data_IF_715108076836
#
_entry.id   IF_715108076836
#
_cell.length_a   1.000
_cell.length_b   1.000
_cell.length_c   1.000
_cell.angle_alpha   90.00
_cell.angle_beta   90.00
_cell.angle_gamma   90.00
#
_symmetry.space_group_name_H-M   'P 1'
#
loop_
_entity.id
_entity.type
_entity.pdbx_description
1 polymer ?
#
# COMPACT_ATOMS: atom_id res chain seq x y z
N UNK A 1 2.18 -21.49 79.05
CA UNK A 1 0.66 -21.33 80.11
C UNK A 1 -0.47 -21.22 78.87
N UNK A 2 -0.99 -22.25 78.70
CA UNK A 2 -2.47 -22.26 79.32
C UNK A 2 -3.40 -22.09 78.20
N UNK A 3 -3.86 -23.29 77.41
CA UNK A 3 -4.77 -23.72 77.12
C UNK A 3 -6.41 -22.55 76.48
N UNK A 4 -7.09 -23.66 75.99
CA UNK A 4 -7.22 -25.14 75.60
C UNK A 4 -8.71 -24.50 74.54
N UNK A 5 -8.97 -25.81 73.62
CA UNK A 5 -9.98 -26.35 73.46
C UNK A 5 -11.02 -25.84 73.05
N UNK A 6 -11.78 -26.44 71.77
CA UNK A 6 -11.96 -27.74 71.47
C UNK A 6 -13.82 -27.00 71.37
N UNK A 7 -14.40 -27.61 69.64
CA UNK A 7 -14.70 -28.75 69.00
C UNK A 7 -15.74 -28.68 68.24
N UNK A 8 -15.28 -29.58 67.39
CA UNK A 8 -16.47 -30.42 66.18
C UNK A 8 -17.90 -30.73 67.20
N UNK A 9 -18.93 -31.64 66.52
CA UNK A 9 -19.01 -32.23 65.69
C UNK A 9 -20.21 -32.04 64.49
N UNK A 10 -19.86 -32.80 63.43
CA UNK A 10 -21.36 -33.52 63.30
C UNK A 10 -22.55 -32.93 62.18
N UNK A 11 -22.85 -33.51 61.07
CA UNK A 11 -23.51 -34.91 59.83
C UNK A 11 -24.58 -34.55 59.35
N UNK A 12 -24.24 -35.07 58.05
CA UNK A 12 -24.97 -35.42 57.22
C UNK A 12 -26.31 -34.92 56.91
N UNK A 13 -26.40 -34.94 55.07
CA UNK A 13 -27.16 -35.71 54.55
C UNK A 13 -26.68 -35.93 53.17
N UNK A 14 -26.36 -37.25 52.62
CA UNK A 14 -26.33 -37.54 51.02
C UNK A 14 -27.38 -37.59 50.60
N UNK A 15 -27.19 -37.12 49.02
CA UNK A 15 -28.21 -37.90 48.08
C UNK A 15 -28.78 -36.89 46.78
N UNK A 16 -28.65 -37.59 45.86
CA UNK A 16 -29.60 -37.20 44.62
C UNK A 16 -28.90 -35.76 43.98
N UNK A 17 -28.25 -35.99 42.55
CA UNK A 17 -28.25 -35.41 41.75
C UNK A 17 -27.49 -35.83 40.88
N UNK A 18 -27.05 -37.09 40.76
CA UNK A 18 -26.32 -37.26 39.28
C UNK A 18 -27.07 -38.34 38.79
N UNK A 19 -27.99 -37.64 37.93
CA UNK A 19 -29.13 -38.28 37.12
C UNK A 19 -29.82 -36.70 35.88
N UNK A 20 -28.63 -35.94 35.63
CA UNK A 20 -29.44 -34.96 34.58
C UNK A 20 -28.29 -34.21 33.87
N UNK A 21 -26.99 -34.93 33.93
CA UNK A 21 -25.96 -34.38 32.79
C UNK A 21 -26.05 -35.41 31.13
N UNK A 22 -26.36 -36.38 31.60
CA UNK A 22 -26.85 -37.22 30.07
C UNK A 22 -27.86 -36.68 29.09
N UNK A 23 -29.12 -35.86 28.98
CA UNK A 23 -29.78 -35.32 28.39
C UNK A 23 -29.72 -34.54 27.36
N UNK A 24 -28.65 -33.67 27.62
CA UNK A 24 -28.06 -32.30 27.16
C UNK A 24 -27.67 -32.50 26.12
N UNK A 25 -27.36 -33.59 25.40
CA UNK A 25 -26.55 -33.64 24.14
C UNK A 25 -27.28 -33.86 22.54
N UNK A 26 -28.36 -34.43 22.91
CA UNK A 26 -29.32 -34.59 21.44
C UNK A 26 -30.05 -33.92 21.20
N UNK A 27 -30.00 -32.46 21.76
CA UNK A 27 -31.57 -31.65 21.28
C UNK A 27 -30.63 -30.23 20.58
N UNK A 28 -29.62 -30.08 19.94
CA UNK A 28 -29.25 -28.82 19.51
C UNK A 28 -29.83 -28.78 18.35
N UNK A 29 -29.70 -30.56 17.07
CA UNK A 29 -29.98 -30.66 16.05
C UNK A 29 -31.48 -30.09 15.17
N UNK A 30 -32.25 -30.10 16.62
CA UNK A 30 -33.53 -29.98 16.36
C UNK A 30 -34.39 -28.71 16.45
N UNK A 31 -33.47 -28.03 16.81
CA UNK A 31 -34.94 -26.77 17.44
C UNK A 31 -34.52 -25.42 16.46
N UNK A 32 -35.42 -24.91 16.72
CA UNK A 32 -36.06 -23.84 15.22
C UNK A 32 -35.03 -22.90 15.60
N UNK A 33 -33.65 -22.72 16.47
CA UNK A 33 -32.37 -22.07 16.59
C UNK A 33 -31.32 -22.76 15.42
N UNK A 34 -31.25 -24.56 16.12
CA UNK A 34 -30.59 -25.09 14.25
C UNK A 34 -31.29 -25.39 13.10
N UNK A 35 -32.36 -25.21 12.67
CA UNK A 35 -33.25 -24.58 11.36
C UNK A 35 -32.87 -23.23 11.11
N UNK A 36 -32.98 -22.14 11.89
CA UNK A 36 -32.54 -20.98 11.52
C UNK A 36 -30.95 -20.86 10.85
N UNK A 37 -30.14 -21.10 12.14
CA UNK A 37 -28.39 -21.22 11.88
C UNK A 37 -28.76 -21.91 9.87
N UNK A 38 -28.79 -23.07 9.96
CA UNK A 38 -28.81 -23.99 8.74
C UNK A 38 -29.42 -23.45 7.21
N UNK A 39 -30.43 -22.62 7.46
CA UNK A 39 -31.15 -21.77 6.59
C UNK A 39 -30.00 -20.48 6.50
N UNK A 40 -29.62 -20.04 7.39
CA UNK A 40 -28.67 -19.01 6.97
C UNK A 40 -27.25 -18.94 6.63
N UNK A 41 -27.02 -20.23 6.86
CA UNK A 41 -25.96 -20.65 5.98
C UNK A 41 -26.01 -21.11 4.75
N UNK A 42 -27.18 -21.78 4.36
CA UNK A 42 -27.90 -22.46 2.94
C UNK A 42 -27.76 -21.09 2.44
N UNK A 43 -28.40 -20.19 3.12
CA UNK A 43 -28.74 -18.80 1.73
C UNK A 43 -27.49 -17.99 2.10
N UNK A 44 -26.47 -17.54 2.92
CA UNK A 44 -25.33 -17.31 2.66
C UNK A 44 -24.14 -17.83 1.34
N UNK A 45 -24.36 -19.70 1.24
CA UNK A 45 -23.52 -20.86 0.51
C UNK A 45 -24.63 -20.17 -0.93
N UNK A 46 -25.64 -19.82 -1.03
CA UNK A 46 -26.60 -19.78 -2.27
C UNK A 46 -25.98 -18.57 -2.77
N UNK A 47 -26.26 -17.16 -1.74
CA UNK A 47 -25.26 -15.72 -2.26
C UNK A 47 -24.03 -15.83 -2.59
N UNK A 48 -23.82 -16.81 -1.78
CA UNK A 48 -21.87 -16.64 -2.31
C UNK A 48 -21.96 -17.47 -4.11
N UNK A 49 -22.45 -18.22 -4.14
CA UNK A 49 -22.76 -19.06 -5.37
C UNK A 49 -23.33 -18.23 -6.79
N UNK A 50 -24.32 -17.68 -5.92
CA UNK A 50 -24.62 -16.53 -6.95
C UNK A 50 -23.86 -15.31 -7.61
N UNK A 51 -23.00 -14.72 -6.20
CA UNK A 51 -21.90 -14.22 -6.44
C UNK A 51 -20.34 -14.69 -7.36
N UNK A 52 -20.28 -15.95 -7.39
CA UNK A 52 -19.27 -16.56 -7.96
C UNK A 52 -19.96 -16.88 -9.45
N UNK A 53 -21.18 -16.85 -9.78
CA UNK A 53 -21.64 -17.04 -11.35
C UNK A 53 -21.64 -15.27 -11.62
N UNK A 54 -22.08 -14.50 -10.71
CA UNK A 54 -21.88 -13.07 -11.51
C UNK A 54 -20.63 -12.77 -11.59
N UNK A 55 -19.73 -12.84 -10.87
CA UNK A 55 -18.25 -12.43 -11.06
C UNK A 55 -17.78 -13.33 -12.34
N UNK A 56 -17.72 -14.46 -12.58
CA UNK A 56 -17.70 -15.41 -13.65
C UNK A 56 -17.97 -14.61 -15.54
N UNK A 57 -19.12 -14.10 -14.65
CA UNK A 57 -19.84 -13.19 -16.00
C UNK A 57 -19.19 -12.30 -16.43
N UNK A 58 -18.68 -11.26 -15.56
CA UNK A 58 -17.79 -10.13 -15.44
C UNK A 58 -16.38 -9.93 -15.51
N UNK A 59 -16.09 -11.33 -15.52
CA UNK A 59 -14.67 -11.56 -16.06
C UNK A 59 -14.08 -10.73 -17.41
N UNK A 60 -13.30 -9.74 -16.97
CA UNK A 60 -12.81 -8.88 -18.86
C UNK A 60 -12.18 -9.57 -18.92
N UNK A 61 -11.81 -10.06 -20.48
CA UNK A 61 -10.73 -10.52 -20.55
C UNK A 61 -9.28 -10.44 -20.44
N UNK A 62 -8.31 -11.08 -20.16
CA UNK A 62 -6.93 -10.71 -19.93
C UNK A 62 -6.27 -9.31 -20.69
N UNK A 63 -5.29 -8.84 -20.11
CA UNK A 63 -4.70 -8.07 -21.13
C UNK A 63 -3.26 -8.57 -21.00
N UNK A 64 -3.03 -8.61 -22.03
CA UNK A 64 -1.49 -9.70 -22.44
C UNK A 64 -0.30 -8.81 -22.58
N UNK A 65 -0.62 -7.71 -22.51
CA UNK A 65 0.36 -6.78 -23.10
C UNK A 65 0.05 -5.28 -22.41
N UNK A 66 0.09 -4.50 -21.02
CA UNK A 66 -0.07 -3.01 -21.07
C UNK A 66 0.72 -1.95 -21.88
N UNK A 67 -0.44 -1.29 -22.02
CA UNK A 67 0.24 0.22 -22.37
C UNK A 67 2.11 0.82 -21.84
N UNK A 68 2.86 1.40 -22.64
CA UNK A 68 3.99 1.73 -21.80
C UNK A 68 3.29 3.41 -21.27
N UNK A 69 3.54 3.06 -19.92
CA UNK A 69 3.03 3.90 -18.87
C UNK A 69 3.55 5.32 -19.41
N UNK A 70 5.08 5.87 -19.35
CA UNK A 70 5.70 5.95 -19.50
C UNK A 70 6.31 7.28 -20.49
N UNK A 71 6.03 6.62 -21.65
CA UNK A 71 6.43 6.63 -22.77
C UNK A 71 8.21 6.86 -22.74
N UNK A 72 8.36 5.71 -22.33
CA UNK A 72 10.12 5.76 -21.76
C UNK A 72 10.56 4.56 -22.31
N UNK A 73 11.92 4.54 -22.78
CA UNK A 73 12.25 2.69 -22.59
C UNK A 73 11.90 1.86 -21.76
N UNK A 74 11.20 0.73 -21.42
CA UNK A 74 11.04 -0.32 -20.64
C UNK A 74 12.21 -1.32 -20.74
N UNK A 75 12.55 -1.32 -20.00
CA UNK A 75 13.33 -2.63 -19.41
C UNK A 75 13.38 -3.74 -18.36
N UNK A 76 13.78 -4.97 -18.87
CA UNK A 76 13.22 -6.30 -17.91
C UNK A 76 14.72 -6.48 -16.87
N UNK A 77 14.49 -6.91 -15.71
CA UNK A 77 15.96 -7.56 -14.81
C UNK A 77 14.91 -8.21 -14.18
N UNK A 78 16.10 -9.85 -14.68
CA UNK A 78 15.88 -10.49 -13.79
C UNK A 78 16.34 -10.94 -12.38
N UNK A 79 15.36 -10.93 -11.51
CA UNK A 79 15.90 -11.40 -10.16
C UNK A 79 15.11 -12.65 -9.39
N UNK A 80 16.08 -13.59 -8.88
CA UNK A 80 15.82 -14.86 -8.12
C UNK A 80 15.14 -15.86 -9.32
N UNK A 81 13.74 -16.26 -9.26
CA UNK A 81 12.98 -16.63 -10.19
C UNK A 81 12.05 -16.02 -10.81
N UNK A 82 12.16 -14.19 -10.92
CA UNK A 82 11.34 -13.57 -11.39
C UNK A 82 11.79 -12.63 -12.00
N UNK A 83 11.25 -11.53 -13.10
CA UNK A 83 11.62 -9.97 -13.55
C UNK A 83 10.76 -9.13 -13.33
N UNK A 84 11.38 -8.06 -13.07
CA UNK A 84 11.21 -7.07 -12.37
C UNK A 84 11.24 -5.71 -13.81
N UNK A 85 10.39 -4.82 -13.85
CA UNK A 85 10.06 -4.05 -14.85
C UNK A 85 10.96 -2.83 -14.15
N UNK A 86 11.55 -1.68 -15.30
CA UNK A 86 11.80 -0.39 -14.64
C UNK A 86 11.78 0.37 -16.06
N UNK A 87 11.13 1.92 -16.30
CA UNK A 87 11.31 2.62 -17.37
C UNK A 87 12.31 3.61 -16.75
N UNK A 88 13.20 3.86 -18.51
CA UNK A 88 15.00 4.71 -18.00
C UNK A 88 14.43 5.54 -19.41
N UNK A 89 14.98 6.71 -18.99
CA UNK A 89 15.87 7.70 -20.14
C UNK A 89 17.26 8.21 -19.31
N UNK A 90 18.11 8.12 -20.26
CA UNK A 90 19.39 8.68 -20.09
C UNK A 90 19.37 9.89 -20.10
N UNK A 91 20.49 10.59 -19.33
CA UNK A 91 20.98 11.77 -19.31
C UNK A 91 21.94 12.47 -18.50
N UNK A 92 22.44 13.53 -17.95
CA UNK A 92 23.98 13.55 -17.09
C UNK A 92 23.25 14.29 -16.34
N UNK A 93 24.16 13.71 -15.07
CA UNK A 93 23.80 14.34 -13.40
C UNK A 93 23.35 12.95 -12.44
N UNK A 94 23.08 13.31 -11.72
CA UNK A 94 22.31 12.52 -10.47
C UNK A 94 20.94 12.01 -10.77
N UNK A 95 20.90 10.55 -11.15
CA UNK A 95 19.41 10.24 -11.42
C UNK A 95 17.84 10.75 -10.34
N UNK A 96 17.35 10.89 -11.04
CA UNK A 96 15.58 10.75 -10.79
C UNK A 96 15.41 9.21 -10.94
N UNK A 97 15.12 9.10 -9.63
CA UNK A 97 14.26 7.80 -9.42
C UNK A 97 12.67 8.01 -8.71
N UNK A 98 11.90 7.16 -9.55
CA UNK A 98 10.29 7.15 -9.35
C UNK A 98 9.78 6.38 -9.09
N UNK A 99 9.03 6.10 -7.95
CA UNK A 99 8.66 5.03 -7.18
C UNK A 99 7.08 5.43 -7.11
N UNK A 100 5.99 4.32 -7.67
CA UNK A 100 4.65 4.02 -7.44
C UNK A 100 4.66 4.02 -6.04
N UNK A 101 3.25 4.19 -5.98
CA UNK A 101 2.30 3.67 -4.37
C UNK A 101 2.12 2.22 -4.27
N UNK A 102 1.93 1.55 -3.74
CA UNK A 102 0.76 0.32 -3.70
C UNK A 102 -0.34 -0.20 -3.27
N UNK A 103 -0.84 -0.29 -4.03
CA UNK A 103 -2.55 -0.40 -3.94
C UNK A 103 -2.99 -1.34 -5.05
N UNK A 104 -4.34 -1.67 -4.83
CA UNK A 104 -4.76 -2.57 -5.74
C UNK A 104 -4.77 -2.23 -7.54
N UNK A 105 -4.06 -1.62 -7.80
CA UNK A 105 -3.95 -1.40 -9.37
C UNK A 105 -2.74 -0.21 -9.35
N UNK A 106 -1.89 -0.67 -8.62
CA UNK A 106 -0.95 0.73 -8.47
C UNK A 106 0.20 0.21 -9.80
N UNK A 107 0.83 0.80 -10.28
CA UNK A 107 2.03 1.50 -11.42
C UNK A 107 2.64 2.21 -11.61
N UNK A 108 3.63 2.34 -12.41
CA UNK A 108 4.49 3.46 -12.00
C UNK A 108 3.63 5.03 -13.46
N UNK A 109 2.80 4.71 -13.81
CA UNK A 109 1.31 5.60 -14.76
C UNK A 109 0.83 6.69 -13.35
N UNK A 110 1.31 5.92 -12.36
CA UNK A 110 0.69 7.23 -11.20
C UNK A 110 1.68 8.27 -11.05
N UNK A 111 3.00 8.09 -10.88
CA UNK A 111 4.05 9.13 -11.40
C UNK A 111 4.05 9.86 -13.19
N UNK A 112 3.03 9.37 -14.02
CA UNK A 112 3.07 10.13 -14.95
C UNK A 112 3.23 11.62 -15.27
N UNK A 113 2.45 12.14 -14.92
CA UNK A 113 2.16 13.49 -14.81
C UNK A 113 3.77 14.22 -14.78
N UNK A 114 4.21 13.89 -13.44
CA UNK A 114 5.31 14.39 -13.12
C UNK A 114 6.90 14.00 -13.47
N UNK A 115 6.37 12.79 -14.26
CA UNK A 115 7.79 12.44 -15.15
C UNK A 115 8.05 12.74 -15.93
N UNK A 116 6.68 13.16 -17.07
CA UNK A 116 6.64 14.04 -17.61
C UNK A 116 7.24 15.53 -17.96
N UNK A 117 6.53 16.09 -16.87
CA UNK A 117 7.55 17.46 -16.49
C UNK A 117 8.95 17.32 -16.75
N UNK A 118 9.40 16.28 -15.65
CA UNK A 118 10.76 16.15 -15.23
C UNK A 118 11.43 15.98 -16.88
N UNK A 119 10.84 15.12 -17.88
CA UNK A 119 11.15 14.65 -19.58
C UNK A 119 11.62 15.77 -20.27
N UNK A 120 10.58 16.90 -20.04
CA UNK A 120 10.75 17.97 -21.01
C UNK A 120 11.84 19.45 -20.68
N UNK A 121 11.84 19.31 -18.86
CA UNK A 121 12.46 20.30 -18.39
C UNK A 121 14.14 19.67 -17.84
N UNK A 122 13.81 18.56 -17.53
CA UNK A 122 15.45 18.67 -16.93
C UNK A 122 16.02 17.24 -17.84
N UNK A 123 17.33 17.84 -18.33
CA UNK A 123 18.26 16.70 -18.51
C UNK A 123 18.63 15.51 -17.60
N UNK A 124 18.57 15.23 -16.42
CA UNK A 124 19.00 14.46 -15.40
C UNK A 124 18.35 13.02 -15.85
N UNK A 125 19.06 12.17 -15.83
CA UNK A 125 18.34 10.64 -15.94
C UNK A 125 17.19 10.57 -15.42
N UNK A 126 16.53 10.11 -15.62
CA UNK A 126 15.04 9.82 -15.28
C UNK A 126 14.99 7.99 -15.05
N UNK A 127 14.38 7.35 -14.22
CA UNK A 127 14.39 5.95 -13.61
C UNK A 127 12.75 5.95 -13.19
N UNK A 128 11.91 5.15 -13.35
CA UNK A 128 10.92 4.40 -12.74
C UNK A 128 10.70 3.04 -12.59
N UNK A 129 10.86 2.10 -10.87
CA UNK A 129 10.45 0.91 -10.82
C UNK A 129 9.13 0.86 -10.91
N UNK A 130 8.66 -0.50 -11.38
CA UNK A 130 7.28 -1.19 -11.39
C UNK A 130 7.52 -2.41 -10.16
N UNK A 131 7.07 -1.99 -9.06
CA UNK A 131 7.16 -3.09 -7.94
C UNK A 131 6.64 -4.44 -8.45
N UNK A 132 7.48 -5.56 -7.90
CA UNK A 132 7.11 -7.05 -8.06
C UNK A 132 5.15 -7.17 -7.53
N UNK A 133 4.57 -7.59 -8.81
CA UNK A 133 3.55 -7.55 -8.79
C UNK A 133 2.62 -6.16 -8.99
N UNK A 134 3.14 -5.73 -9.59
CA UNK A 134 2.79 -4.27 -10.26
C UNK A 134 2.92 -4.21 -11.25
N UNK A 135 1.98 -3.14 -12.23
CA UNK A 135 2.93 -2.47 -13.44
C UNK A 135 2.88 -3.45 -14.55
N UNK A 136 4.69 -3.35 -15.26
CA UNK A 136 5.03 -4.65 -16.18
C UNK A 136 5.33 -5.28 -15.60
N UNK A 137 6.06 -5.33 -14.11
CA UNK A 137 6.57 -6.84 -13.15
C UNK A 137 5.79 -8.00 -13.15
N UNK A 138 6.60 -9.12 -13.35
CA UNK A 138 5.94 -10.12 -13.01
C UNK A 138 4.96 -10.23 -11.37
N UNK A 139 4.11 -11.10 -11.30
CA UNK A 139 3.13 -11.25 -10.57
C UNK A 139 3.31 -12.78 -9.40
N UNK A 140 4.38 -13.15 -8.84
CA UNK A 140 4.54 -14.52 -8.39
C UNK A 140 3.29 -14.87 -7.80
N UNK A 141 3.48 -16.44 -7.15
CA UNK A 141 2.50 -16.51 -6.29
C UNK A 141 3.17 -16.59 -5.22
N UNK A 142 3.95 -15.32 -4.43
CA UNK A 142 4.23 -15.14 -2.89
C UNK A 142 3.32 -14.73 -2.18
N UNK A 143 4.24 -14.94 -1.03
CA UNK A 143 3.69 -13.33 0.11
C UNK A 143 4.27 -12.73 -0.27
N UNK A 144 3.87 -11.30 -0.68
CA UNK A 144 3.89 -9.93 -0.28
C UNK A 144 4.39 -8.96 0.37
N UNK A 145 5.64 -8.47 1.10
CA UNK A 145 5.65 -8.78 2.80
C UNK A 145 6.97 -6.78 2.46
N UNK A 146 6.86 -5.71 2.82
CA UNK A 146 7.84 -4.73 2.85
C UNK A 146 9.18 -5.64 2.47
N UNK A 147 9.55 -6.52 2.92
CA UNK A 147 11.27 -6.62 3.09
C UNK A 147 11.06 -7.26 1.82
N UNK A 148 10.41 -7.60 1.01
CA UNK A 148 10.67 -8.06 -0.62
C UNK A 148 10.88 -6.77 -1.68
N UNK A 149 9.99 -5.77 -1.42
CA UNK A 149 10.03 -4.95 -2.27
C UNK A 149 10.92 -3.92 -1.52
N UNK A 150 11.43 -3.57 -0.83
CA UNK A 150 12.85 -2.82 -0.05
C UNK A 150 13.63 -3.71 -0.90
N UNK A 151 13.87 -5.15 -0.87
CA UNK A 151 14.99 -5.92 -1.35
C UNK A 151 15.32 -5.83 -2.55
N UNK A 152 14.03 -5.47 -3.33
CA UNK A 152 13.54 -5.29 -5.02
C UNK A 152 14.30 -3.62 -5.04
N UNK A 153 13.92 -2.76 -4.20
CA UNK A 153 14.74 -1.51 -4.46
C UNK A 153 16.21 -1.62 -4.72
N UNK A 154 16.55 -2.41 -3.38
CA UNK A 154 17.94 -2.50 -2.87
C UNK A 154 18.95 -2.87 -4.28
N UNK A 155 18.38 -4.41 -4.60
CA UNK A 155 18.83 -4.64 -5.79
C UNK A 155 18.95 -4.20 -7.06
N UNK A 156 18.05 -3.25 -7.35
CA UNK A 156 18.18 -2.54 -8.23
C UNK A 156 18.62 -1.32 -8.25
N UNK A 157 18.94 -0.37 -7.43
CA UNK A 157 19.93 0.39 -7.36
C UNK A 157 21.29 -0.08 -7.03
N UNK A 158 21.57 -0.90 -6.67
CA UNK A 158 22.85 -1.65 -6.51
C UNK A 158 23.22 -2.28 -7.61
N UNK A 159 22.63 -3.21 -8.58
CA UNK A 159 22.84 -4.05 -9.47
C UNK A 159 22.63 -3.68 -10.84
N UNK A 160 21.94 -2.42 -11.14
CA UNK A 160 20.96 -1.60 -12.13
C UNK A 160 21.71 -0.56 -12.73
N UNK A 161 21.17 0.11 -11.16
CA UNK A 161 21.39 1.96 -11.60
C UNK A 161 22.65 2.40 -11.08
N UNK A 162 23.09 1.61 -10.00
CA UNK A 162 25.02 1.52 -9.61
C UNK A 162 25.01 2.64 -9.66
N UNK A 163 24.43 4.01 -8.62
CA UNK A 163 24.45 5.36 -8.87
C UNK A 163 25.56 5.80 -7.81
N UNK A 164 26.55 6.46 -8.28
CA UNK A 164 27.67 7.36 -7.87
C UNK A 164 27.55 8.44 -7.07
N UNK A 165 27.26 8.28 -5.63
CA UNK A 165 26.84 8.97 -4.76
C UNK A 165 25.44 9.13 -4.63
N UNK A 166 24.59 8.24 -5.09
CA UNK A 166 23.13 8.18 -4.65
C UNK A 166 22.35 8.50 -5.74
N UNK A 167 20.79 7.88 -5.56
CA UNK A 167 20.46 9.19 -6.08
C UNK A 167 19.14 10.03 -5.73
N UNK A 168 18.71 10.60 -6.35
CA UNK A 168 17.25 11.87 -5.62
C UNK A 168 15.85 10.83 -6.23
N UNK A 169 15.32 10.21 -5.01
CA UNK A 169 13.89 9.37 -4.96
C UNK A 169 13.00 10.42 -5.12
N UNK A 170 11.44 10.15 -6.08
CA UNK A 170 10.31 10.42 -5.58
C UNK A 170 9.63 9.74 -5.79
N UNK A 171 9.13 9.59 -4.50
CA UNK A 171 8.11 8.33 -4.28
C UNK A 171 7.00 8.73 -3.58
N UNK A 172 6.10 7.81 -3.89
CA UNK A 172 4.53 8.03 -3.99
C UNK A 172 4.10 7.18 -2.88
N UNK A 173 3.13 7.77 -1.83
CA UNK A 173 2.96 6.64 -0.66
C UNK A 173 4.00 5.46 -0.01
N UNK A 174 3.49 4.42 -0.15
CA UNK A 174 4.04 3.24 0.54
C UNK A 174 5.92 3.10 0.15
N UNK A 175 5.44 3.64 -1.44
CA UNK A 175 6.97 3.59 -2.29
C UNK A 175 7.58 4.62 -1.81
N UNK A 176 7.46 5.75 -1.15
CA UNK A 176 8.64 6.61 -0.34
C UNK A 176 8.94 5.95 1.12
N UNK A 177 7.91 5.65 1.19
CA UNK A 177 7.80 4.72 2.84
C UNK A 177 9.14 3.27 2.62
N UNK A 178 9.06 2.98 1.60
CA UNK A 178 10.24 1.92 1.12
C UNK A 178 11.28 2.68 1.10
N UNK A 179 11.41 3.71 0.35
CA UNK A 179 12.65 4.41 0.10
C UNK A 179 13.51 5.11 1.33
N UNK A 180 12.30 5.19 2.21
CA UNK A 180 12.66 5.72 3.25
C UNK A 180 13.60 5.04 4.67
N UNK A 181 13.11 3.66 4.54
CA UNK A 181 13.38 2.69 5.06
C UNK A 181 14.95 2.18 4.39
N UNK A 182 15.10 1.98 3.59
CA UNK A 182 16.57 1.95 3.08
C UNK A 182 17.00 3.04 3.06
N UNK A 183 17.22 4.36 2.70
CA UNK A 183 17.70 5.18 2.95
C UNK A 183 18.23 5.44 4.28
N UNK A 184 17.88 4.92 5.12
CA UNK A 184 18.07 4.66 6.53
C UNK A 184 18.91 3.75 6.35
N UNK A 185 18.53 2.38 5.97
CA UNK A 185 19.87 0.91 5.80
C UNK A 185 21.18 1.21 4.98
N UNK A 186 20.81 1.65 3.90
CA UNK A 186 21.90 1.82 3.02
C UNK A 186 22.01 3.35 2.71
N UNK A 187 22.40 4.52 3.58
CA UNK A 187 22.33 6.25 3.47
C UNK A 187 23.44 6.33 2.43
N UNK A 188 24.28 5.40 1.66
CA UNK A 188 25.08 5.32 0.26
C UNK A 188 24.45 5.59 -1.25
N UNK A 189 22.90 4.73 -1.14
CA UNK A 189 22.15 4.31 -2.14
C UNK A 189 21.05 5.66 -2.47
N UNK A 190 20.96 6.28 -1.57
CA UNK A 190 19.59 7.63 -1.31
C UNK A 190 20.25 9.12 -1.22
N UNK A 191 20.54 9.74 -2.18
CA UNK A 191 20.99 11.32 -1.46
C UNK A 191 19.70 12.23 -1.04
N UNK A 192 18.75 12.10 -1.82
CA UNK A 192 17.73 12.84 -0.84
C UNK A 192 16.12 12.03 -1.33
N UNK A 193 15.56 12.27 -0.37
CA UNK A 193 14.03 12.41 -0.80
C UNK A 193 12.60 13.33 -0.65
N UNK A 194 12.27 13.17 -1.95
CA UNK A 194 10.77 13.81 -1.92
C UNK A 194 9.59 12.43 -1.42
N UNK A 195 9.37 12.47 -0.96
CA UNK A 195 7.96 11.89 -0.15
C UNK A 195 6.59 12.38 -0.66
N UNK A 196 5.81 11.95 -1.48
CA UNK A 196 4.43 12.30 -2.04
C UNK A 196 3.80 11.63 -1.25
N UNK A 197 2.14 12.40 -0.44
CA UNK A 197 1.69 11.76 0.37
C UNK A 197 2.40 10.40 1.28
N UNK A 198 3.25 10.44 1.76
CA UNK A 198 3.50 9.26 2.59
C UNK A 198 2.77 8.49 3.48
N UNK A 199 2.93 7.46 3.61
CA UNK A 199 2.28 6.44 4.90
C UNK A 199 3.77 6.27 6.18
N UNK A 200 2.88 6.26 6.94
CA UNK A 200 3.83 6.30 8.76
C UNK A 200 4.24 7.66 9.26
N UNK A 201 3.55 8.65 8.33
CA UNK A 201 3.64 10.02 9.47
C UNK A 201 1.94 10.24 10.18
N UNK A 202 1.25 9.25 10.03
CA UNK A 202 -0.73 9.29 10.22
C UNK A 202 -0.48 8.50 10.81
N UNK A 203 -1.99 8.15 11.41
CA UNK A 203 -2.41 6.91 12.38
C UNK A 203 -2.48 5.70 11.23
N UNK A 204 -2.39 4.94 11.65
CA UNK A 204 -2.35 3.40 11.10
C UNK A 204 -3.60 3.13 10.54
N UNK A 205 -3.54 3.31 8.98
CA UNK A 205 -4.59 2.77 8.44
C UNK A 205 -5.66 1.59 8.56
N UNK A 206 -4.69 0.50 9.56
CA UNK A 206 -5.23 -0.46 9.42
C UNK A 206 -6.22 -1.10 10.83
N UNK A 207 -7.81 -0.78 10.60
CA UNK A 207 -8.38 -1.18 11.38
C UNK A 207 -9.46 -2.14 10.55
N UNK A 208 -8.82 -2.91 9.60
CA UNK A 208 -9.59 -3.62 9.16
C UNK A 208 -8.81 -4.96 9.99
N UNK A 209 -10.35 -5.56 11.02
CA UNK A 209 -9.45 -6.67 11.93
C UNK A 209 -8.70 -7.47 10.78
N UNK A 210 -7.52 -8.05 11.41
CA UNK A 210 -6.69 -9.17 10.12
C UNK A 210 -7.56 -10.56 10.13
N UNK A 211 -8.15 -10.73 11.24
CA UNK A 211 -8.81 -12.12 11.38
C UNK A 211 -9.98 -12.66 9.94
N UNK A 212 -10.51 -11.62 9.96
CA UNK A 212 -11.86 -11.12 9.17
C UNK A 212 -11.48 -11.08 7.87
N UNK A 213 -10.30 -10.36 7.44
CA UNK A 213 -9.79 -10.53 5.53
C UNK A 213 -9.22 -11.71 5.75
N UNK A 214 -8.47 -12.42 5.85
CA UNK A 214 -7.93 -13.73 5.86
C UNK A 214 -8.92 -14.30 6.37
N UNK A 215 -9.79 -14.59 6.66
CA UNK A 215 -11.48 -16.02 7.05
C UNK A 215 -12.12 -15.47 5.50
N UNK A 216 -12.55 -14.77 4.55
CA UNK A 216 -13.08 -14.12 4.17
C UNK A 216 -12.46 -14.40 2.92
N UNK A 217 -10.92 -14.23 2.87
CA UNK A 217 -10.18 -14.26 1.16
C UNK A 217 -10.07 -15.59 1.08
N UNK A 218 -9.69 -16.72 2.35
CA UNK A 218 -9.45 -18.50 2.06
C UNK A 218 -10.10 -18.53 1.39
N UNK A 219 -11.41 -18.42 0.88
CA UNK A 219 -12.49 -18.82 0.35
C UNK A 219 -12.14 -18.93 -1.20
N UNK A 220 -11.98 -20.28 -2.00
CA UNK A 220 -11.42 -19.89 -3.47
C UNK A 220 -12.38 -18.91 -3.98
N UNK A 221 -11.81 -18.02 -4.84
CA UNK A 221 -11.97 -17.42 -5.96
C UNK A 221 -12.74 -15.85 -5.31
N UNK A 222 -12.87 -16.12 -3.75
CA UNK A 222 -13.59 -14.81 -3.04
C UNK A 222 -12.62 -13.49 -3.38
N UNK A 223 -11.49 -13.49 -3.08
CA UNK A 223 -10.56 -12.49 -3.45
C UNK A 223 -10.40 -12.18 -4.79
N UNK A 224 -10.47 -12.99 -5.66
CA UNK A 224 -10.67 -13.19 -7.25
C UNK A 224 -11.71 -11.76 -7.49
N UNK A 225 -12.89 -12.48 -7.44
CA UNK A 225 -14.45 -11.47 -7.49
C UNK A 225 -14.49 -10.22 -6.54
N UNK A 226 -13.68 -10.03 -5.75
CA UNK A 226 -13.88 -9.20 -4.78
C UNK A 226 -12.99 -7.64 -5.12
N UNK A 227 -12.05 -8.37 -5.83
CA UNK A 227 -10.72 -7.54 -6.89
C UNK A 227 -11.57 -6.80 -8.27
N UNK A 228 -12.01 -7.87 -9.06
CA UNK A 228 -12.88 -7.47 -10.05
C UNK A 228 -13.95 -6.74 -10.00
N UNK A 229 -14.27 -6.86 -8.68
CA UNK A 229 -15.32 -5.80 -8.67
C UNK A 229 -14.59 -4.34 -7.84
N UNK A 230 -13.89 -4.08 -7.52
CA UNK A 230 -13.11 -3.05 -6.79
C UNK A 230 -12.37 -2.49 -7.90
N UNK A 231 -11.76 -3.27 -9.01
CA UNK A 231 -11.26 -2.62 -10.14
C UNK A 231 -11.82 -2.56 -11.50
N UNK A 232 -13.29 -2.55 -10.94
CA UNK A 232 -14.27 -1.78 -12.46
C UNK A 232 -13.88 -0.16 -12.70
N UNK A 233 -14.01 0.51 -13.67
CA UNK A 233 -13.76 1.52 -14.17
C UNK A 233 -14.88 2.30 -13.06
N UNK A 234 -15.70 2.27 -13.35
CA UNK A 234 -17.25 2.81 -12.58
C UNK A 234 -16.71 2.86 -10.54
N UNK A 235 -15.81 1.51 -10.10
CA UNK A 235 -15.58 1.51 -8.94
C UNK A 235 -14.26 2.49 -8.61
N UNK A 236 -13.27 2.73 -9.88
CA UNK A 236 -12.12 3.22 -9.73
C UNK A 236 -12.70 4.44 -9.79
N UNK A 237 -13.05 4.66 -10.87
CA UNK A 237 -13.70 6.10 -10.99
C UNK A 237 -14.27 6.71 -9.39
N UNK A 238 -15.11 6.27 -8.82
CA UNK A 238 -15.90 6.43 -7.61
C UNK A 238 -14.72 6.71 -6.39
N UNK A 239 -14.01 5.67 -6.49
CA UNK A 239 -12.84 5.25 -5.26
C UNK A 239 -12.10 6.96 -5.57
N UNK A 240 -11.24 7.10 -7.10
CA UNK A 240 -10.96 8.42 -7.62
C UNK A 240 -11.32 9.76 -6.91
N UNK A 241 -12.90 9.98 -7.21
CA UNK A 241 -13.18 10.90 -7.05
C UNK A 241 -13.81 11.23 -5.29
N UNK A 242 -13.65 10.20 -4.50
CA UNK A 242 -14.33 10.44 -3.38
C UNK A 242 -12.67 10.83 -2.38
N UNK A 243 -11.38 9.70 -2.79
CA UNK A 243 -10.47 9.42 -2.13
C UNK A 243 -9.48 10.49 -2.63
N UNK A 244 -9.06 10.50 -4.17
CA UNK A 244 -7.91 11.04 -4.68
C UNK A 244 -7.99 11.85 -5.02
N UNK A 245 -8.77 12.84 -5.73
CA UNK A 245 -8.98 13.94 -6.58
C UNK A 245 -9.67 14.84 -6.16
N UNK A 246 -9.55 16.58 -5.84
CA UNK A 246 -10.34 17.18 -5.48
C UNK A 246 -11.83 17.34 -6.67
N UNK A 247 -12.92 17.80 -6.04
CA UNK A 247 -14.01 18.17 -7.32
C UNK A 247 -13.75 19.30 -7.89
N UNK A 248 -12.86 19.80 -7.78
CA UNK A 248 -12.44 21.11 -8.48
C UNK A 248 -11.44 20.38 -9.93
N UNK A 249 -10.70 19.93 -9.59
CA UNK A 249 -9.85 19.03 -10.30
C UNK A 249 -11.16 17.75 -11.20
N UNK A 250 -11.58 17.22 -10.70
CA UNK A 250 -12.24 16.22 -11.35
C UNK A 250 -11.00 14.80 -11.41
N UNK A 251 -11.77 13.68 -12.09
CA UNK A 251 -11.17 12.29 -12.08
C UNK A 251 -10.54 11.92 -13.58
N UNK A 252 -9.35 12.28 -14.11
CA UNK A 252 -8.27 11.85 -14.95
C UNK A 252 -9.21 10.66 -15.75
N UNK A 253 -9.94 10.70 -16.78
CA UNK A 253 -10.21 9.31 -17.35
C UNK A 253 -9.08 8.44 -17.62
N UNK A 254 -7.70 9.03 -17.92
CA UNK A 254 -6.73 8.51 -18.12
C UNK A 254 -6.30 7.97 -16.98
N UNK A 255 -6.22 7.91 -15.94
CA UNK A 255 -6.02 7.41 -14.61
C UNK A 255 -7.01 6.45 -14.33
N UNK A 256 -8.26 6.63 -14.40
CA UNK A 256 -9.43 5.09 -14.26
C UNK A 256 -8.96 4.17 -15.27
N UNK A 257 -8.58 4.43 -16.63
CA UNK A 257 -8.46 3.40 -17.73
C UNK A 257 -7.32 2.82 -17.50
N UNK A 258 -6.49 3.25 -17.18
CA UNK A 258 -5.29 2.44 -17.08
C UNK A 258 -4.79 1.71 -15.78
N UNK A 259 -5.46 2.66 -14.45
CA UNK A 259 -5.63 1.45 -13.80
C UNK A 259 -6.77 0.12 -13.93
N UNK A 260 -7.69 -0.05 -14.55
CA UNK A 260 -8.53 -1.10 -14.81
C UNK A 260 -8.02 -1.54 -15.97
N UNK A 261 -6.76 -1.10 -16.71
CA UNK A 261 -5.97 -2.17 -17.36
C UNK A 261 -5.34 -2.88 -16.93
N UNK A 262 -4.32 -2.50 -15.62
CA UNK A 262 -3.59 -2.84 -14.87
C UNK A 262 -4.13 -3.97 -14.29
N UNK A 263 -5.08 -4.03 -13.85
CA UNK A 263 -5.79 -5.40 -13.18
C UNK A 263 -6.49 -6.03 -13.95
N UNK A 264 -6.43 -6.18 -15.00
CA UNK A 264 -6.99 -6.98 -15.90
C UNK A 264 -5.44 -8.27 -16.58
N UNK A 265 -4.71 -7.28 -15.72
CA UNK A 265 -2.83 -8.11 -15.94
C UNK A 265 -3.23 -9.69 -14.86
N UNK A 266 -2.64 -10.49 -15.37
CA UNK A 266 -2.67 -12.31 -14.99
C UNK A 266 -1.80 -11.78 -14.08
N UNK A 267 -2.40 -12.45 -12.50
CA UNK A 267 -1.96 -12.15 -11.28
C UNK A 267 -1.93 -11.17 -10.55
N UNK A 268 -2.87 -10.12 -11.10
CA UNK A 268 -2.80 -8.59 -10.65
C UNK A 268 -3.50 -8.62 -9.57
N UNK A 269 -4.37 -9.52 -8.75
CA UNK A 269 -5.07 -9.39 -7.55
C UNK A 269 -4.35 -10.35 -6.18
N UNK A 270 -2.82 -10.66 -7.34
CA UNK A 270 -2.01 -11.29 -5.62
C UNK A 270 -1.92 -10.46 -4.40
N UNK A 271 -1.37 -9.36 -4.67
CA UNK A 271 -0.99 -8.85 -3.97
C UNK A 271 -2.13 -7.60 -3.02
N UNK A 272 -3.40 -8.09 -3.88
CA UNK A 272 -4.50 -7.39 -2.88
C UNK A 272 -4.15 -7.96 -1.17
N UNK A 273 -4.76 -9.18 -0.86
CA UNK A 273 -4.91 -9.73 0.37
C UNK A 273 -3.70 -8.81 1.42
N UNK A 274 -2.43 -9.28 0.96
CA UNK A 274 -1.45 -8.73 1.78
C UNK A 274 -1.58 -7.09 1.82
N UNK A 275 -1.86 -6.05 1.28
CA UNK A 275 -2.12 -4.87 0.98
C UNK A 275 -3.67 -4.49 1.91
N UNK A 276 -4.66 -5.62 1.57
CA UNK A 276 -5.45 -5.42 2.30
C UNK A 276 -5.56 -5.61 3.71
N UNK A 277 -4.92 -6.55 4.80
CA UNK A 277 -4.67 -7.18 5.70
C UNK A 277 -3.16 -6.27 6.48
N UNK A 278 -2.98 -5.11 5.49
CA UNK A 278 -2.16 -4.52 6.56
C UNK A 278 -0.48 -4.90 6.35
N UNK A 279 -0.12 -6.09 6.02
CA UNK A 279 1.15 -7.04 6.08
C UNK A 279 2.06 -6.04 5.21
N UNK A 280 1.89 -5.09 3.84
CA UNK A 280 2.71 -4.36 2.86
C UNK A 280 2.63 -3.22 3.82
N UNK A 281 2.32 -2.81 5.06
CA UNK A 281 3.08 -1.93 5.58
C UNK A 281 4.10 -1.78 7.01
N UNK A 282 5.01 -1.17 6.42
CA UNK A 282 6.40 -1.35 7.38
C UNK A 282 5.62 -0.97 8.97
N UNK A 283 6.38 -2.05 9.94
CA UNK A 283 5.93 -1.21 11.67
C UNK A 283 6.72 -0.36 11.75
N UNK A 284 7.52 0.46 11.46
CA UNK A 284 9.09 0.99 11.64
C UNK A 284 8.77 2.37 10.73
N UNK A 285 7.80 2.09 9.93
CA UNK A 285 7.38 3.76 8.83
C UNK A 285 7.14 4.85 9.34
N UNK A 286 7.23 4.96 10.52
CA UNK A 286 7.27 6.49 11.13
C UNK A 286 8.36 6.53 11.69
N UNK A 287 9.65 5.66 12.01
CA UNK A 287 10.74 5.48 12.53
C UNK A 287 11.73 5.88 11.61
N UNK A 288 11.29 5.33 10.62
CA UNK A 288 11.97 5.31 8.92
C UNK A 288 12.23 6.97 8.54
N UNK A 289 11.31 7.81 8.64
CA UNK A 289 11.30 9.63 8.33
C UNK A 289 11.54 9.60 9.52
N UNK A 290 11.46 9.40 10.73
CA UNK A 290 12.16 10.27 12.06
C UNK A 290 13.37 10.45 11.76
N UNK A 291 13.99 8.83 11.80
CA UNK A 291 15.42 9.08 11.78
C UNK A 291 15.96 9.48 10.62
N UNK A 292 15.62 9.34 9.13
CA UNK A 292 16.05 9.96 8.22
C UNK A 292 17.27 11.27 8.21
N UNK A 293 18.37 10.53 7.68
CA UNK A 293 19.30 12.14 7.67
C UNK A 293 19.65 12.74 6.64
N UNK A 294 19.27 12.24 5.37
CA UNK A 294 19.48 12.71 3.78
C UNK A 294 18.60 13.56 3.68
N UNK A 295 18.23 14.94 3.05
CA UNK A 295 17.06 15.93 3.06
C UNK A 295 15.81 14.90 2.54
N UNK A 296 15.03 15.12 3.10
CA UNK A 296 13.59 15.22 2.57
C UNK A 296 12.66 16.38 2.71
N UNK A 297 11.95 16.05 1.44
CA UNK A 297 10.51 17.05 1.26
C UNK A 297 9.77 15.81 1.43
N UNK A 298 8.50 16.67 2.23
CA UNK A 298 6.99 16.16 2.37
C UNK A 298 5.83 16.87 1.56
N UNK A 299 5.26 16.26 0.54
CA UNK A 299 4.46 16.47 -0.16
C UNK A 299 3.42 16.44 0.00
N UNK A 300 2.27 17.02 0.14
CA UNK A 300 0.95 16.48 0.55
C UNK A 300 -0.13 17.51 0.21
N UNK A 301 -0.85 17.42 0.26
CA UNK A 301 -2.57 17.72 0.04
C UNK A 301 -3.80 18.01 0.84
N UNK A 302 -4.03 19.22 1.22
CA UNK A 302 -4.79 19.58 2.42
C UNK A 302 -6.10 19.62 2.26
N UNK A 303 -6.71 19.00 1.18
CA UNK A 303 -8.42 19.40 0.97
C UNK A 303 -8.86 17.93 1.50
N UNK A 304 -8.06 17.12 1.43
CA UNK A 304 -9.66 15.70 1.86
C UNK A 304 -9.34 16.10 3.54
N UNK A 305 -10.20 16.23 3.94
CA UNK A 305 -10.88 16.67 5.09
C UNK A 305 -10.00 15.54 6.64
N UNK A 306 -10.03 13.89 5.49
CA UNK A 306 -10.00 12.91 6.35
C UNK A 306 -8.78 12.92 6.85
N UNK A 307 -7.71 13.55 5.98
CA UNK A 307 -6.27 13.41 6.11
C UNK A 307 -5.38 14.12 7.08
N UNK A 308 -5.97 15.65 7.74
CA UNK A 308 -5.85 16.09 8.21
C UNK A 308 -5.03 15.93 9.46
N UNK A 309 -6.15 14.37 10.14
CA UNK A 309 -5.93 13.74 10.85
C UNK A 309 -4.33 12.57 10.78
N UNK A 310 -4.51 12.39 9.50
CA UNK A 310 -3.37 11.61 9.09
C UNK A 310 -1.76 11.61 9.20
N UNK A 311 -1.84 13.29 9.50
CA UNK A 311 -0.17 13.46 9.02
C UNK A 311 0.26 13.92 10.99
N UNK A 312 -0.34 13.65 11.82
CA UNK A 312 -0.06 13.72 13.26
C UNK A 312 1.33 13.79 13.73
N UNK A 313 2.54 13.00 12.92
CA UNK A 313 4.00 13.00 13.26
C UNK A 313 4.58 14.25 11.73
N UNK A 314 4.01 14.69 11.52
CA UNK A 314 4.38 15.58 10.90
C UNK A 314 5.13 17.20 11.27
N UNK A 315 4.46 17.65 12.71
CA UNK A 315 4.75 18.51 13.94
C UNK A 315 6.62 17.76 14.18
N UNK A 316 6.59 16.81 14.43
CA UNK A 316 7.89 16.39 14.81
C UNK A 316 8.92 16.09 14.18
N UNK A 317 8.31 16.43 12.26
CA UNK A 317 9.46 16.62 11.40
C UNK A 317 10.02 18.21 10.97
N UNK A 318 8.98 18.77 11.43
CA UNK A 318 8.79 20.29 10.99
C UNK A 318 10.12 20.85 12.07
N UNK A 319 10.42 21.68 11.35
CA UNK A 319 11.98 22.50 11.83
C UNK A 319 13.23 21.81 12.27
N UNK A 320 13.22 20.70 11.86
CA UNK A 320 14.42 20.20 11.33
C UNK A 320 15.22 20.53 9.94
N UNK A 321 16.36 20.79 9.83
CA UNK A 321 17.17 21.09 8.98
C UNK A 321 17.51 20.48 8.24
N UNK A 322 17.18 19.34 8.12
CA UNK A 322 17.23 18.36 6.75
C UNK A 322 15.92 18.22 6.28
N UNK A 323 14.36 18.82 6.60
CA UNK A 323 13.53 18.20 6.41
C UNK A 323 12.71 19.88 5.69
N UNK A 324 11.93 19.16 4.79
CA UNK A 324 11.10 20.47 4.27
C UNK A 324 9.15 20.13 3.92
N UNK A 325 8.39 20.54 4.37
CA UNK A 325 6.74 20.25 4.20
C UNK A 325 6.44 21.46 3.59
N UNK A 326 5.82 20.63 2.62
CA UNK A 326 5.00 21.58 1.42
C UNK A 326 3.86 20.94 1.61
N UNK A 327 2.54 22.11 1.90
CA UNK A 327 1.46 21.43 1.97
C UNK A 327 1.28 22.03 0.21
N UNK A 328 -0.23 21.29 -0.17
CA UNK A 328 -1.05 22.22 -1.10
C UNK A 328 -2.27 21.63 -1.13
N UNK A 329 -3.07 22.76 -2.13
CA UNK A 329 -4.65 22.90 -2.17
C UNK A 329 -4.82 21.71 -3.09
N UNK A 330 -4.39 20.24 -2.82
CA UNK A 330 -5.21 19.00 -3.72
C UNK A 330 -5.62 18.39 -2.98
N UNK A 331 -6.05 17.58 -3.37
CA UNK A 331 -6.57 16.29 -2.96
C UNK A 331 -5.23 15.56 -2.88
N UNK A 332 -5.02 13.47 -2.70
CA UNK A 332 -4.28 12.71 -2.69
C UNK A 332 -3.37 12.88 -3.30
N UNK A 333 -3.44 13.14 -5.00
CA UNK A 333 -2.54 13.16 -6.26
C UNK A 333 -1.91 14.69 -6.52
N UNK A 334 -1.31 15.26 -5.57
CA UNK A 334 -0.93 16.86 -5.81
C UNK A 334 -0.17 16.87 -7.46
N UNK A 335 0.64 16.13 -7.65
CA UNK A 335 1.28 15.62 -8.71
C UNK A 335 0.54 15.22 -9.83
N UNK A 336 -0.46 15.47 -9.71
CA UNK A 336 -1.74 15.00 -11.06
C UNK A 336 -2.50 16.31 -10.89
N UNK A 337 -2.83 16.84 -10.25
CA UNK A 337 -3.77 18.26 -9.60
C UNK A 337 -3.01 19.47 -10.38
N UNK A 338 -1.89 19.41 -9.71
CA UNK A 338 -0.75 20.71 -9.85
C UNK A 338 0.65 20.43 -10.37
N UNK A 339 0.53 19.79 -11.68
CA UNK A 339 2.13 19.38 -11.80
C UNK A 339 3.07 19.91 -11.76
N UNK A 340 2.89 21.44 -12.43
CA UNK A 340 3.69 22.17 -12.48
C UNK A 340 4.35 22.88 -11.59
N UNK A 341 3.59 23.24 -10.01
CA UNK A 341 3.69 23.81 -8.85
C UNK A 341 4.20 22.51 -8.03
N UNK A 342 4.35 21.05 -8.39
CA UNK A 342 4.55 20.29 -7.46
C UNK A 342 6.10 20.45 -8.54
N UNK A 343 6.31 20.34 -9.75
CA UNK A 343 7.47 20.19 -10.29
C UNK A 343 8.44 21.57 -9.95
N UNK A 344 8.02 22.87 -9.83
CA UNK A 344 8.92 23.97 -9.33
C UNK A 344 9.37 23.35 -7.98
N UNK A 345 8.13 23.41 -6.67
CA UNK A 345 8.97 23.09 -5.73
C UNK A 345 9.58 21.55 -5.54
N UNK A 346 9.60 20.66 -5.98
CA UNK A 346 10.53 19.45 -5.84
C UNK A 346 11.82 20.05 -6.53
N UNK A 347 12.09 20.47 -7.85
CA UNK A 347 12.86 21.00 -8.66
C UNK A 347 13.90 22.14 -7.61
N UNK A 348 13.41 22.80 -7.17
CA UNK A 348 13.89 23.63 -6.14
C UNK A 348 14.68 23.11 -5.02
N UNK A 349 13.78 22.33 -3.84
CA UNK A 349 14.63 21.22 -3.28
C UNK A 349 15.47 20.17 -3.83
N UNK A 350 15.44 20.02 -5.01
CA UNK A 350 16.30 18.85 -4.97
C UNK A 350 17.52 19.49 -5.74
N UNK A 351 17.64 21.16 -5.92
CA UNK A 351 18.73 21.54 -6.23
C UNK A 351 19.11 22.21 -4.78
N UNK A 352 18.66 22.43 -4.06
CA UNK A 352 19.70 23.07 -2.72
C UNK A 352 20.01 21.32 -2.12
N UNK A 353 19.61 20.84 -2.48
CA UNK A 353 19.64 19.02 -1.75
C UNK A 353 21.31 19.12 -2.12
N UNK A 354 21.59 19.18 -3.57
CA UNK A 354 22.88 19.10 -4.48
C UNK A 354 23.86 19.58 -4.00
N UNK A 355 23.16 21.01 -3.87
CA UNK A 355 24.05 21.89 -3.25
C UNK A 355 24.47 21.90 -1.82
N UNK A 356 24.15 21.15 -1.22
CA UNK A 356 24.60 20.81 0.20
C UNK A 356 23.72 21.68 1.44
N UNK A 357 22.68 22.59 0.64
CA UNK A 357 21.80 23.88 1.18
C UNK A 357 21.04 23.40 2.10
N UNK A 358 20.52 22.06 1.84
CA UNK A 358 19.65 21.10 2.90
C UNK A 358 20.70 20.16 3.39
N UNK A 359 20.79 20.68 4.57
CA UNK A 359 22.06 19.72 4.97
C UNK A 359 21.47 18.59 6.12
N UNK A 360 22.62 17.38 5.71
CA UNK A 360 21.93 16.13 6.30
C UNK A 360 22.25 16.52 7.67
N UNK A 361 20.79 15.96 8.39
CA UNK A 361 21.20 15.93 9.98
C UNK A 361 21.93 15.56 10.85
#
# INVERSE_FOLDING_TARGET
MMRDREKQPRRKARGKDEASAEEGKKGILGSRAGKAAAGLTAAAVAAYGVYLLGSARTRRRPVTELPNALNLRLDYVPWQDFHYAYYSRKGRGRPLVFLHSINAVASAHEMRPLVRRFQRESERPILALEWLGFGHSDRPEVEYTPELLEDQLEHWLTEVVQPRGGVDVIGLSLGATYAAELARRRPDLIHSLVAVEPVGLGEDPTEIPRIWSRLLFTLPGVQRAFYDRLTTPEALYRFSRDELFTPEFGVPEEYVQYGAETARVEGASRPLDDFLSGRLFPEEAREAFLRMRQPLQVVYGTVAERRMESFTSLSELEGRPNVEVVPLPTGALPHWERPGEVYERVGDFLERAEKGAVAPA
#
